data_IF_817257490221
#
_entry.id   IF_817257490221
#
_cell.length_a   1.000
_cell.length_b   1.000
_cell.length_c   1.000
_cell.angle_alpha   90.00
_cell.angle_beta   90.00
_cell.angle_gamma   90.00
#
_symmetry.space_group_name_H-M   'P 1'
#
loop_
_entity.id
_entity.type
_entity.pdbx_description
1 polymer ?
#
# COMPACT_ATOMS: atom_id res chain seq x y z
N UNK A 1 -53.09 24.75 -24.44
CA UNK A 1 -51.67 24.29 -23.98
C UNK A 1 -51.37 25.65 -23.34
N UNK A 2 -50.56 25.36 -21.88
CA UNK A 2 -50.54 26.61 -21.37
C UNK A 2 -48.74 26.73 -21.69
N UNK A 3 -48.46 27.60 -22.24
CA UNK A 3 -46.98 28.41 -22.68
C UNK A 3 -46.29 28.32 -21.10
N UNK A 4 -45.52 27.91 -20.41
CA UNK A 4 -44.78 28.06 -19.44
C UNK A 4 -43.48 29.34 -19.99
N UNK A 5 -43.74 29.83 -19.71
CA UNK A 5 -42.45 31.34 -19.65
C UNK A 5 -40.99 31.15 -19.04
N UNK A 6 -40.27 30.57 -19.27
CA UNK A 6 -39.04 30.08 -19.06
C UNK A 6 -38.65 31.91 -18.98
N UNK A 7 -38.19 32.27 -17.54
CA UNK A 7 -37.71 33.20 -17.05
C UNK A 7 -35.91 33.17 -17.03
N UNK A 8 -35.31 33.83 -17.98
CA UNK A 8 -33.83 33.28 -18.29
C UNK A 8 -33.29 34.29 -17.05
N UNK A 9 -31.95 33.92 -16.60
CA UNK A 9 -30.96 33.84 -15.60
C UNK A 9 -30.38 34.86 -16.17
N UNK A 10 -29.95 36.02 -14.70
CA UNK A 10 -29.69 37.31 -15.04
C UNK A 10 -27.44 37.28 -14.78
N UNK A 11 -27.10 37.23 -15.62
CA UNK A 11 -25.71 37.78 -15.86
C UNK A 11 -25.35 38.00 -14.12
N UNK A 12 -25.70 39.02 -13.40
CA UNK A 12 -25.60 39.62 -12.51
C UNK A 12 -26.01 38.32 -11.12
N UNK A 13 -26.95 37.88 -11.45
CA UNK A 13 -27.26 36.55 -10.45
C UNK A 13 -25.99 35.62 -10.70
N UNK A 14 -25.48 35.33 -11.22
CA UNK A 14 -24.41 33.96 -11.76
C UNK A 14 -23.38 34.60 -11.16
N UNK A 15 -23.06 35.78 -11.24
CA UNK A 15 -21.55 36.69 -10.82
C UNK A 15 -21.52 36.69 -9.27
N UNK A 16 -22.79 37.12 -8.54
CA UNK A 16 -23.08 36.65 -6.98
C UNK A 16 -23.20 35.31 -6.44
N UNK A 17 -23.28 34.06 -6.70
CA UNK A 17 -23.32 32.82 -6.29
C UNK A 17 -21.41 32.76 -6.71
N UNK A 18 -21.40 32.95 -7.82
CA UNK A 18 -19.59 32.28 -7.78
C UNK A 18 -18.51 33.08 -6.75
N UNK A 19 -19.40 34.18 -7.09
CA UNK A 19 -18.30 35.05 -5.67
C UNK A 19 -18.67 34.72 -4.08
N UNK A 20 -20.01 34.14 -3.89
CA UNK A 20 -20.60 33.54 -2.49
C UNK A 20 -19.85 32.48 -2.44
N UNK A 21 -19.59 31.52 -3.36
CA UNK A 21 -19.33 29.82 -3.43
C UNK A 21 -17.95 30.12 -3.53
N UNK A 22 -16.95 31.05 -3.84
CA UNK A 22 -15.71 31.38 -3.31
C UNK A 22 -15.49 31.24 -2.26
N UNK A 23 -16.15 32.05 -1.43
CA UNK A 23 -16.08 32.50 0.11
C UNK A 23 -16.46 31.30 0.87
N UNK A 24 -17.20 30.67 0.47
CA UNK A 24 -17.62 29.75 1.35
C UNK A 24 -16.64 28.63 1.58
N UNK A 25 -15.80 28.26 0.21
CA UNK A 25 -15.24 27.26 0.19
C UNK A 25 -13.88 27.10 0.80
N UNK A 26 -13.15 28.80 1.09
CA UNK A 26 -12.06 29.10 1.66
C UNK A 26 -12.21 28.42 3.27
N UNK A 27 -13.52 29.05 3.79
CA UNK A 27 -13.93 28.65 5.34
C UNK A 27 -13.45 26.97 5.61
N UNK A 28 -14.88 26.56 4.83
CA UNK A 28 -14.29 24.89 4.65
C UNK A 28 -13.25 24.36 4.79
N UNK A 29 -12.36 24.61 3.80
CA UNK A 29 -10.99 24.22 3.46
C UNK A 29 -10.18 24.48 4.57
N UNK A 30 -10.41 25.41 5.38
CA UNK A 30 -9.71 25.95 6.82
C UNK A 30 -9.82 25.06 7.84
N UNK A 31 -11.63 24.86 7.98
CA UNK A 31 -11.86 24.14 8.85
C UNK A 31 -11.49 23.16 9.04
N UNK A 32 -11.31 22.45 7.49
CA UNK A 32 -11.02 20.81 7.78
C UNK A 32 -8.72 20.98 7.96
N UNK A 33 -8.93 20.02 8.33
CA UNK A 33 -7.02 19.81 8.22
C UNK A 33 -6.88 18.34 7.36
N UNK A 34 -6.61 19.04 6.23
CA UNK A 34 -6.03 17.79 4.90
C UNK A 34 -5.04 17.40 5.20
N UNK A 35 -3.83 18.11 6.03
CA UNK A 35 -3.09 17.04 6.54
C UNK A 35 -3.49 16.38 7.60
N UNK A 36 -3.95 16.65 8.30
CA UNK A 36 -4.13 15.15 9.61
C UNK A 36 -4.76 14.29 8.58
N UNK A 37 -6.13 15.03 8.27
CA UNK A 37 -6.59 13.49 7.75
C UNK A 37 -5.78 12.68 6.68
N UNK A 38 -4.87 12.86 6.09
CA UNK A 38 -3.86 12.81 5.27
C UNK A 38 -3.11 11.71 5.97
N UNK A 39 -3.03 12.47 6.73
CA UNK A 39 -1.97 11.53 7.74
C UNK A 39 -2.74 10.09 8.17
N UNK A 40 -3.71 10.24 9.15
CA UNK A 40 -4.57 9.20 9.25
C UNK A 40 -5.43 8.33 7.91
N UNK A 41 -5.75 8.37 6.99
CA UNK A 41 -5.46 7.59 6.07
C UNK A 41 -4.35 6.61 5.90
N UNK A 42 -2.98 7.47 5.56
CA UNK A 42 -2.01 6.56 5.85
C UNK A 42 -1.55 5.39 7.07
N UNK A 43 -1.81 6.43 8.04
CA UNK A 43 -2.13 5.49 9.63
C UNK A 43 -2.97 4.06 9.42
N UNK A 44 -4.43 4.72 9.05
CA UNK A 44 -5.15 3.28 9.01
C UNK A 44 -4.25 2.45 7.93
N UNK A 45 -4.16 2.52 6.76
CA UNK A 45 -3.13 1.61 5.46
C UNK A 45 -2.38 1.03 6.38
N UNK A 46 -1.42 1.97 7.40
CA UNK A 46 -0.07 1.14 7.49
C UNK A 46 -0.78 -0.06 9.17
N UNK A 47 -1.87 -0.05 9.55
CA UNK A 47 -2.69 -0.56 10.34
C UNK A 47 -3.34 -1.73 9.75
N UNK A 48 -3.79 -1.77 8.44
CA UNK A 48 -4.71 -2.51 8.19
C UNK A 48 -3.76 -3.39 7.30
N UNK A 49 -2.36 -2.82 6.88
CA UNK A 49 -1.47 -4.03 6.45
C UNK A 49 -0.61 -4.79 7.22
N UNK A 50 -0.28 -4.43 8.61
CA UNK A 50 0.05 -4.51 9.89
C UNK A 50 -0.86 -6.03 10.50
N UNK A 51 -2.31 -5.53 10.60
CA UNK A 51 -3.42 -6.70 10.49
C UNK A 51 -3.48 -7.94 9.61
N UNK A 52 -2.88 -7.39 8.04
CA UNK A 52 -2.57 -8.56 7.04
C UNK A 52 -1.64 -9.34 7.08
N UNK A 53 -0.56 -8.76 7.66
CA UNK A 53 0.88 -9.73 7.59
C UNK A 53 0.47 -11.26 8.88
N UNK A 54 -0.17 -10.54 9.93
CA UNK A 54 -0.32 -11.22 11.43
C UNK A 54 -0.80 -11.96 11.20
N UNK A 55 -2.41 -11.75 9.94
CA UNK A 55 -3.17 -12.96 9.77
C UNK A 55 -2.54 -14.15 8.71
N UNK A 56 -1.32 -13.31 7.95
CA UNK A 56 -0.77 -14.20 6.97
C UNK A 56 0.40 -15.02 7.58
N UNK A 57 0.62 -14.79 8.76
CA UNK A 57 1.98 -15.66 9.78
C UNK A 57 1.13 -16.48 10.78
N UNK A 58 -0.13 -16.34 10.79
CA UNK A 58 -0.96 -17.21 11.74
C UNK A 58 -1.42 -18.49 10.42
N UNK A 59 -2.18 -17.73 9.29
CA UNK A 59 -2.22 -18.91 8.30
C UNK A 59 -1.02 -19.85 7.75
N UNK A 60 0.06 -19.27 7.93
CA UNK A 60 1.14 -19.92 7.75
C UNK A 60 1.47 -21.63 8.46
N UNK A 61 1.44 -20.59 9.89
CA UNK A 61 1.81 -21.87 10.98
C UNK A 61 0.32 -22.72 10.84
N UNK A 62 -0.73 -22.78 10.29
CA UNK A 62 -1.57 -23.84 10.43
C UNK A 62 -1.41 -24.46 9.24
N UNK A 63 -0.49 -24.27 8.24
CA UNK A 63 -0.67 -24.76 7.12
C UNK A 63 0.56 -25.82 6.97
N UNK A 64 1.78 -25.25 7.84
CA UNK A 64 3.55 -25.19 7.96
C UNK A 64 3.55 -26.15 9.53
N UNK A 65 2.74 -25.74 11.12
CA UNK A 65 3.39 -26.43 12.12
C UNK A 65 4.51 -25.63 12.33
N UNK A 66 5.34 -24.36 11.75
CA UNK A 66 6.20 -23.67 12.19
C UNK A 66 6.02 -22.09 11.63
N UNK A 67 7.00 -21.34 11.88
CA UNK A 67 6.93 -20.27 11.17
C UNK A 67 7.91 -19.92 10.52
N UNK A 68 7.67 -18.50 9.58
CA UNK A 68 8.59 -19.03 8.53
C UNK A 68 9.60 -18.59 8.97
N UNK A 69 10.34 -17.82 10.18
CA UNK A 69 11.57 -17.49 10.76
C UNK A 69 11.90 -18.99 11.55
N UNK A 70 11.04 -20.06 11.81
CA UNK A 70 11.80 -21.21 11.90
C UNK A 70 12.90 -21.74 11.02
N UNK A 71 14.33 -21.78 11.28
CA UNK A 71 15.24 -22.15 10.79
C UNK A 71 15.37 -23.88 10.74
N UNK A 72 14.74 -24.78 9.61
CA UNK A 72 14.72 -25.57 10.00
C UNK A 72 16.14 -26.33 9.43
N UNK A 73 17.27 -25.90 10.35
CA UNK A 73 18.58 -26.63 9.67
C UNK A 73 18.64 -28.19 10.36
N UNK A 74 18.92 -28.87 9.50
CA UNK A 74 19.28 -30.37 9.39
C UNK A 74 20.14 -30.83 10.71
N UNK A 75 21.26 -30.18 11.23
CA UNK A 75 22.25 -29.86 11.92
C UNK A 75 22.36 -29.36 13.16
N UNK A 76 21.25 -28.56 13.46
CA UNK A 76 20.75 -27.54 14.62
C UNK A 76 19.38 -27.97 15.12
N UNK A 77 19.28 -28.34 16.48
CA UNK A 77 17.54 -28.65 16.55
C UNK A 77 16.49 -27.46 16.32
N UNK A 78 15.68 -27.88 16.09
CA UNK A 78 14.88 -26.62 15.32
C UNK A 78 14.89 -25.21 16.79
N UNK A 79 15.06 -24.60 16.22
CA UNK A 79 15.07 -23.84 17.58
C UNK A 79 13.99 -22.72 17.35
N UNK A 80 13.07 -23.70 17.79
CA UNK A 80 11.70 -22.69 19.16
C UNK A 80 12.32 -21.61 19.38
N UNK A 81 11.84 -20.60 18.43
CA UNK A 81 11.50 -18.77 19.38
C UNK A 81 13.16 -18.41 19.57
N UNK A 82 13.83 -18.83 18.71
CA UNK A 82 15.10 -17.13 18.60
C UNK A 82 14.44 -16.00 18.29
N UNK A 83 14.12 -15.30 19.08
CA UNK A 83 13.56 -14.10 19.05
C UNK A 83 14.03 -13.46 17.46
N UNK A 84 12.86 -13.13 16.50
CA UNK A 84 13.41 -12.45 15.03
C UNK A 84 13.56 -10.51 15.64
N UNK A 85 15.07 -10.74 15.33
CA UNK A 85 14.95 -8.93 15.41
C UNK A 85 14.76 -8.08 14.20
N UNK A 86 14.82 -6.98 14.54
CA UNK A 86 14.11 -5.77 13.38
C UNK A 86 14.92 -6.73 12.19
N UNK A 87 13.65 -7.15 11.23
CA UNK A 87 13.68 -7.33 9.60
C UNK A 87 12.96 -6.32 8.92
N UNK A 88 14.06 -6.24 7.54
CA UNK A 88 13.93 -5.45 7.22
C UNK A 88 13.04 -5.94 5.89
N UNK A 89 12.23 -5.24 5.01
CA UNK A 89 11.26 -5.74 4.25
C UNK A 89 12.09 -6.63 2.61
N UNK A 90 13.54 -6.96 2.89
CA UNK A 90 13.92 -7.50 1.96
C UNK A 90 14.40 -9.15 2.69
N UNK A 91 13.99 -9.14 4.20
CA UNK A 91 14.02 -10.61 4.30
C UNK A 91 13.29 -11.65 3.77
N UNK A 92 14.03 -12.74 3.09
CA UNK A 92 13.30 -13.83 2.68
C UNK A 92 12.27 -14.82 3.66
N UNK A 93 12.35 -14.55 4.91
CA UNK A 93 11.71 -15.51 5.60
C UNK A 93 10.16 -14.44 5.82
N UNK A 94 10.76 -13.75 7.08
CA UNK A 94 9.45 -12.72 7.06
C UNK A 94 9.07 -11.50 6.68
N UNK A 95 10.31 -11.16 5.47
CA UNK A 95 9.87 -9.97 4.79
C UNK A 95 8.93 -10.29 3.49
N UNK A 96 8.67 -8.62 2.90
CA UNK A 96 7.70 -8.74 1.55
C UNK A 96 8.27 -9.59 0.62
N UNK A 97 9.67 -9.35 0.07
CA UNK A 97 10.53 -9.58 -0.79
C UNK A 97 11.81 -10.27 -0.39
N UNK A 98 12.71 -10.99 -1.47
CA UNK A 98 13.59 -11.44 -1.05
C UNK A 98 15.04 -10.61 -1.22
N UNK A 99 16.19 -10.88 -0.78
CA UNK A 99 17.11 -10.73 -0.51
C UNK A 99 17.59 -9.20 -1.29
N UNK A 100 17.91 -9.52 -2.59
CA UNK A 100 18.63 -9.14 -3.49
C UNK A 100 17.34 -8.71 -4.22
N UNK A 101 17.14 -7.27 -4.32
CA UNK A 101 16.30 -6.61 -5.11
C UNK A 101 15.03 -6.42 -5.03
N UNK A 102 13.67 -7.16 -4.15
CA UNK A 102 13.02 -7.67 -4.18
C UNK A 102 12.32 -8.16 -5.44
N UNK A 103 13.07 -9.00 -6.06
CA UNK A 103 13.00 -9.48 -7.62
C UNK A 103 11.89 -10.90 -7.16
N UNK A 104 11.89 -11.18 -6.38
CA UNK A 104 10.62 -12.15 -5.78
C UNK A 104 9.94 -11.83 -4.79
N UNK A 105 9.14 -12.28 -4.32
CA UNK A 105 8.11 -12.50 -3.45
C UNK A 105 9.12 -13.64 -2.27
N UNK A 106 9.03 -12.59 -0.41
CA UNK A 106 9.45 -13.11 0.48
C UNK A 106 8.40 -14.56 0.69
N UNK A 107 8.80 -15.53 1.58
CA UNK A 107 8.04 -16.73 1.98
C UNK A 107 6.76 -16.78 2.04
N UNK A 108 5.56 -15.44 2.76
CA UNK A 108 4.64 -15.49 2.95
C UNK A 108 3.87 -15.33 1.39
N UNK A 109 4.52 -14.97 0.59
CA UNK A 109 4.16 -14.48 -0.25
C UNK A 109 4.40 -15.81 -1.47
N UNK A 110 5.27 -16.25 -1.69
CA UNK A 110 5.18 -17.45 -2.15
C UNK A 110 4.96 -18.71 -2.06
N UNK A 111 4.38 -18.75 -0.26
CA UNK A 111 3.23 -20.18 0.09
C UNK A 111 1.95 -19.52 0.00
N UNK A 112 1.72 -18.60 -0.76
CA UNK A 112 0.30 -17.90 -1.18
C UNK A 112 -0.51 -17.82 -0.05
N UNK A 113 0.19 -17.17 1.39
CA UNK A 113 -0.14 -16.54 2.52
C UNK A 113 -0.60 -15.20 2.81
N UNK A 114 -0.24 -14.66 1.80
CA UNK A 114 0.63 -13.17 1.34
C UNK A 114 -0.25 -12.63 0.08
N UNK A 115 -0.84 -11.46 0.20
CA UNK A 115 -1.41 -11.17 -1.51
C UNK A 115 0.23 -10.71 -1.97
N UNK A 116 -0.04 -10.99 -3.76
CA UNK A 116 0.99 -10.23 -4.07
C UNK A 116 1.07 -8.42 -3.97
N UNK A 117 -0.21 -8.25 -4.16
CA UNK A 117 -0.56 -6.89 -4.26
C UNK A 117 0.82 -5.88 -3.04
N UNK A 118 0.66 -6.69 -1.89
CA UNK A 118 2.05 -5.94 -1.39
C UNK A 118 3.64 -5.88 -2.00
N UNK A 119 3.44 -6.88 -2.50
CA UNK A 119 4.89 -6.71 -3.27
C UNK A 119 5.36 -5.22 -4.29
N UNK A 120 4.38 -5.41 -4.97
CA UNK A 120 3.64 -4.03 -5.94
C UNK A 120 3.85 -2.61 -5.14
N UNK A 121 3.36 -2.66 -3.94
CA UNK A 121 3.40 -1.23 -3.10
C UNK A 121 4.52 -1.06 -2.92
N UNK A 122 5.24 -2.16 -2.58
CA UNK A 122 6.87 -1.69 -2.08
C UNK A 122 7.43 -1.26 -3.46
N UNK A 123 7.46 -1.97 -4.44
CA UNK A 123 8.39 -1.76 -6.01
C UNK A 123 7.75 -0.48 -6.02
N UNK A 124 6.67 0.09 -6.55
CA UNK A 124 6.36 1.41 -6.74
C UNK A 124 6.95 2.64 -5.87
N UNK A 125 6.97 2.61 -4.66
CA UNK A 125 8.29 3.52 -3.98
C UNK A 125 9.72 3.74 -4.29
N UNK A 126 10.35 2.48 -4.70
CA UNK A 126 11.43 2.29 -5.07
C UNK A 126 11.87 2.26 -6.75
N UNK A 127 11.08 2.12 -7.60
CA UNK A 127 10.88 2.34 -8.82
C UNK A 127 11.29 3.99 -9.19
N UNK A 128 10.65 4.43 -8.33
CA UNK A 128 10.60 6.08 -8.62
C UNK A 128 12.01 6.65 -7.98
N UNK A 129 12.63 5.88 -7.55
CA UNK A 129 14.19 6.22 -6.83
C UNK A 129 15.03 5.83 -7.85
N UNK A 130 14.76 4.26 -8.64
CA UNK A 130 15.76 3.81 -9.42
C UNK A 130 15.79 3.98 -10.82
N UNK A 131 14.62 4.51 -11.44
CA UNK A 131 14.46 4.80 -12.65
C UNK A 131 15.43 5.94 -13.41
N UNK A 132 16.13 6.67 -12.50
CA UNK A 132 17.03 8.00 -12.55
C UNK A 132 17.92 7.49 -12.90
N UNK A 133 18.81 6.02 -12.67
CA UNK A 133 20.11 6.03 -12.70
C UNK A 133 20.63 4.42 -13.12
N UNK A 134 19.76 3.53 -13.77
CA UNK A 134 20.03 2.11 -14.56
C UNK A 134 19.18 1.77 -15.48
N UNK A 135 19.12 1.93 -16.86
CA UNK A 135 17.76 1.63 -17.58
C UNK A 135 18.07 0.11 -17.90
N UNK A 136 17.92 -0.47 -16.79
CA UNK A 136 17.57 -2.17 -17.24
C UNK A 136 16.21 -2.54 -17.05
N UNK A 137 15.40 -2.24 -17.98
CA UNK A 137 13.71 -2.66 -18.68
C UNK A 137 13.47 -4.25 -18.05
N UNK A 138 14.56 -5.50 -18.35
CA UNK A 138 14.02 -6.54 -18.19
C UNK A 138 13.57 -6.85 -16.43
N UNK A 139 13.69 -5.79 -15.53
CA UNK A 139 13.44 -6.37 -14.27
C UNK A 139 11.99 -5.64 -14.34
N UNK A 140 11.78 -4.52 -14.84
CA UNK A 140 10.12 -4.23 -14.91
C UNK A 140 9.51 -4.88 -15.40
N UNK A 141 9.45 -5.70 -16.59
CA UNK A 141 8.44 -6.53 -17.45
C UNK A 141 8.38 -7.54 -16.13
N UNK A 142 9.24 -8.46 -16.24
CA UNK A 142 8.89 -9.42 -15.01
C UNK A 142 8.00 -8.30 -13.58
N UNK A 143 8.53 -7.56 -13.20
CA UNK A 143 7.13 -6.94 -12.13
C UNK A 143 5.93 -6.60 -12.50
N UNK A 144 5.94 -6.24 -13.44
CA UNK A 144 4.56 -5.91 -14.13
C UNK A 144 3.25 -7.24 -14.36
N UNK A 145 3.96 -8.23 -14.85
CA UNK A 145 3.51 -9.44 -14.78
C UNK A 145 3.06 -10.03 -13.56
N UNK A 146 3.66 -9.78 -12.14
CA UNK A 146 3.14 -10.19 -10.75
C UNK A 146 1.95 -9.40 -10.25
N UNK A 147 1.84 -8.31 -10.90
CA UNK A 147 1.11 -7.30 -10.34
C UNK A 147 -0.88 -6.96 -11.31
N UNK A 148 -0.92 -7.95 -11.72
CA UNK A 148 -2.01 -8.31 -12.10
C UNK A 148 -3.25 -8.74 -11.54
#
# INVERSE_FOLDING_TARGET
>A
MKKVTAKGFTLVELLIVIALLGVIATIVIAAINPIEQANRATDSGNKADASNLVSALQRYYTGHSNYPWTITDPTNYPSADTAFTFANAQNTLVGICSATGCATGGELIVANELQWKYLCRQRRKRIFHSIRLLGTEVQFRKAVGYCK
#
